data_IF_898682923352
#
_entry.id   IF_898682923352
#
_cell.length_a   1.000
_cell.length_b   1.000
_cell.length_c   1.000
_cell.angle_alpha   90.00
_cell.angle_beta   90.00
_cell.angle_gamma   90.00
#
_symmetry.space_group_name_H-M   'P 1'
#
loop_
_entity.id
_entity.type
_entity.pdbx_description
1 polymer ?
#
# COMPACT_ATOMS: atom_id res chain seq x y z
N UNK A 1 10.17 8.28 -28.12
CA UNK A 1 8.48 8.35 -27.47
C UNK A 1 8.60 8.96 -26.40
N UNK A 2 9.11 10.38 -25.52
CA UNK A 2 8.97 10.12 -24.14
C UNK A 2 7.28 10.61 -23.85
N UNK A 3 6.28 9.92 -23.39
CA UNK A 3 5.19 10.32 -23.02
C UNK A 3 5.18 10.36 -21.45
N UNK A 4 6.12 11.44 -20.69
CA UNK A 4 6.07 11.90 -19.70
C UNK A 4 4.99 11.47 -18.85
N UNK A 5 3.81 10.60 -18.89
CA UNK A 5 2.74 11.01 -18.31
C UNK A 5 3.01 10.91 -16.63
N UNK A 6 3.18 12.08 -15.96
CA UNK A 6 2.96 12.37 -14.27
C UNK A 6 1.40 11.88 -13.64
N UNK A 7 1.38 10.57 -13.81
CA UNK A 7 0.35 9.66 -13.78
C UNK A 7 0.26 9.89 -12.24
N UNK A 8 -0.68 11.20 -11.37
CA UNK A 8 0.03 10.76 -10.03
C UNK A 8 -0.73 9.20 -9.30
N UNK A 9 -0.14 8.55 -8.38
CA UNK A 9 -0.04 7.81 -7.58
C UNK A 9 -2.21 7.62 -7.32
N UNK A 10 -2.58 6.07 -7.24
CA UNK A 10 -3.78 6.00 -7.02
C UNK A 10 -3.88 6.33 -5.47
N UNK A 11 -3.07 5.81 -4.64
CA UNK A 11 -3.22 5.45 -3.28
C UNK A 11 -1.48 6.10 -2.26
N UNK A 12 -2.28 6.93 -1.46
CA UNK A 12 -0.99 7.31 -1.07
C UNK A 12 -0.35 7.03 0.19
N UNK A 13 1.07 7.13 0.92
CA UNK A 13 1.58 6.82 2.28
C UNK A 13 0.39 6.93 3.74
N UNK A 14 0.53 6.07 4.12
CA UNK A 14 -0.44 5.93 5.36
C UNK A 14 -1.97 5.40 5.10
N UNK A 15 -2.25 5.50 3.77
CA UNK A 15 -3.31 4.71 3.66
C UNK A 15 -3.78 3.31 3.84
N UNK A 16 -4.78 3.16 4.27
CA UNK A 16 -5.30 1.62 4.54
C UNK A 16 -5.95 0.90 3.09
N UNK A 17 -5.43 -0.50 2.77
CA UNK A 17 -5.88 -0.95 1.05
C UNK A 17 -6.23 -2.33 1.59
N UNK A 18 -7.27 -2.96 0.97
CA UNK A 18 -7.43 -4.13 0.76
C UNK A 18 -6.62 -4.95 -0.34
N UNK A 19 -6.00 -6.37 -0.16
CA UNK A 19 -5.36 -6.95 -1.21
C UNK A 19 -5.49 -8.48 -0.86
N UNK A 20 -5.73 -9.33 -1.81
CA UNK A 20 -6.23 -10.75 -1.61
C UNK A 20 -5.42 -11.29 -0.48
N UNK A 21 -4.52 -10.92 0.33
CA UNK A 21 -3.58 -11.47 1.28
C UNK A 21 -4.06 -10.57 3.09
N UNK A 22 -5.12 -9.75 2.68
CA UNK A 22 -5.87 -8.87 3.90
C UNK A 22 -5.81 -7.39 3.66
N UNK A 23 -5.67 -6.69 5.21
CA UNK A 23 -5.68 -5.21 4.93
C UNK A 23 -3.91 -5.16 5.72
N UNK A 24 -3.76 -3.92 4.78
CA UNK A 24 -2.43 -3.34 5.18
C UNK A 24 -2.39 -2.01 4.55
N UNK A 25 -1.24 -1.29 4.87
CA UNK A 25 -0.74 0.01 5.27
C UNK A 25 0.06 0.44 4.30
N UNK A 26 -0.22 1.82 2.83
CA UNK A 26 0.84 2.12 2.22
C UNK A 26 2.09 2.48 2.76
N UNK A 27 3.02 2.22 2.87
CA UNK A 27 4.54 2.72 3.41
C UNK A 27 5.17 3.42 2.32
N UNK A 28 4.99 2.85 1.08
CA UNK A 28 5.70 3.87 -0.01
C UNK A 28 5.02 3.48 -1.43
N UNK A 29 5.42 4.30 -2.59
CA UNK A 29 4.73 3.73 -4.19
C UNK A 29 6.05 4.63 -4.85
N UNK A 30 6.29 3.58 -5.83
CA UNK A 30 7.61 3.77 -6.85
C UNK A 30 6.88 3.43 -7.85
N UNK A 31 7.42 3.92 -9.20
CA UNK A 31 6.59 3.35 -10.62
C UNK A 31 7.56 3.18 -11.10
N UNK A 32 7.60 1.90 -11.56
CA UNK A 32 8.12 0.95 -12.71
C UNK A 32 7.75 0.88 -13.88
N UNK A 33 8.56 0.94 -14.47
CA UNK A 33 8.38 0.34 -15.92
C UNK A 33 6.86 1.29 -16.84
N UNK A 34 6.64 2.16 -16.20
CA UNK A 34 5.18 3.07 -16.29
C UNK A 34 3.75 2.39 -15.23
N UNK A 35 4.17 1.25 -14.68
CA UNK A 35 3.07 1.19 -13.77
C UNK A 35 3.08 1.43 -12.23
N UNK A 36 2.74 1.76 -11.05
CA UNK A 36 2.54 2.07 -10.18
C UNK A 36 2.72 0.65 -9.01
N UNK A 37 3.98 0.42 -8.36
CA UNK A 37 3.93 -0.62 -7.39
C UNK A 37 4.20 -0.19 -5.93
N UNK A 38 3.28 -1.12 -4.84
CA UNK A 38 3.34 -0.02 -3.41
C UNK A 38 3.84 -1.07 -2.51
N UNK A 39 4.47 -0.52 -1.89
CA UNK A 39 4.85 -1.22 -0.59
C UNK A 39 3.91 -1.01 0.74
N UNK A 40 3.80 -2.43 1.12
CA UNK A 40 2.45 -2.09 2.15
C UNK A 40 2.73 -3.35 3.19
N UNK A 41 2.58 -2.42 4.00
CA UNK A 41 2.56 -3.27 5.24
C UNK A 41 1.58 -4.08 5.70
N UNK A 42 1.49 -5.15 6.24
CA UNK A 42 0.07 -5.80 7.18
C UNK A 42 0.55 -5.58 8.57
N UNK A 43 -0.97 -5.89 9.15
CA UNK A 43 -0.68 -5.65 10.91
C UNK A 43 0.22 -6.70 11.19
N UNK A 44 1.57 -6.50 12.02
CA UNK A 44 1.82 -7.69 12.85
C UNK A 44 0.78 -8.01 13.77
N UNK A 45 0.75 -9.75 13.56
CA UNK A 45 0.19 -10.39 14.20
C UNK A 45 1.30 -10.38 15.86
N UNK A 46 0.46 -11.54 16.71
CA UNK A 46 1.05 -11.63 17.70
C UNK A 46 2.33 -13.13 17.05
N UNK A 47 3.63 -12.34 18.35
CA UNK A 47 4.42 -13.29 17.49
C UNK A 47 4.33 -14.68 18.06
N UNK A 48 4.72 -15.55 17.20
CA UNK A 48 4.62 -16.82 17.03
C UNK A 48 5.35 -17.68 17.98
N UNK A 49 4.98 -19.08 18.71
CA UNK A 49 5.20 -19.36 19.78
C UNK A 49 6.21 -19.89 19.31
N UNK A 50 7.36 -19.58 18.90
CA UNK A 50 8.67 -20.34 18.68
C UNK A 50 8.52 -20.99 16.87
N UNK A 51 9.54 -20.83 15.66
CA UNK A 51 9.62 -21.60 14.98
C UNK A 51 9.67 -21.32 13.41
N UNK A 52 8.91 -19.94 13.47
CA UNK A 52 9.01 -18.98 11.96
C UNK A 52 10.25 -18.08 12.09
N UNK A 53 11.07 -18.46 10.72
CA UNK A 53 11.78 -17.37 10.38
C UNK A 53 11.27 -16.60 9.61
N UNK A 54 11.46 -14.90 9.86
CA UNK A 54 10.85 -14.47 8.95
C UNK A 54 9.57 -13.43 9.74
N UNK A 55 10.12 -11.96 9.57
CA UNK A 55 9.22 -11.08 10.24
C UNK A 55 8.96 -9.76 8.88
N UNK A 56 8.79 -10.71 8.24
CA UNK A 56 8.67 -9.50 6.70
C UNK A 56 7.45 -9.50 6.84
N UNK A 57 6.75 -8.20 7.38
CA UNK A 57 5.79 -7.65 7.18
C UNK A 57 5.01 -6.76 6.23
N UNK A 58 5.97 -6.63 5.20
CA UNK A 58 5.82 -5.76 4.08
C UNK A 58 6.21 -6.23 2.75
N UNK A 59 4.98 -6.22 1.97
CA UNK A 59 4.87 -7.06 0.76
C UNK A 59 4.75 -5.89 -0.25
N UNK A 60 5.47 -6.31 -1.63
CA UNK A 60 5.34 -4.74 -2.87
C UNK A 60 3.93 -5.61 -3.96
N UNK A 61 2.87 -5.22 -3.87
CA UNK A 61 2.38 -5.06 -4.94
C UNK A 61 1.88 -4.18 -5.90
N UNK A 62 1.69 -4.50 -7.45
CA UNK A 62 1.31 -3.58 -8.16
C UNK A 62 -0.18 -2.87 -7.68
N UNK A 63 -0.53 -1.42 -8.32
CA UNK A 63 -1.48 -0.86 -8.33
C UNK A 63 -3.40 -1.56 -8.44
N UNK A 64 -2.95 -2.47 -9.33
CA UNK A 64 -3.97 -3.29 -9.48
C UNK A 64 -4.91 -4.59 -8.64
N UNK A 65 -4.06 -4.48 -7.76
CA UNK A 65 -4.18 -5.89 -6.85
C UNK A 65 -4.44 -5.25 -5.54
N UNK A 66 -5.05 -3.92 -5.35
CA UNK A 66 -4.99 -2.99 -4.35
C UNK A 66 -6.56 -2.14 -4.64
N UNK A 67 -6.83 -2.32 -3.01
CA UNK A 67 -8.36 -1.54 -3.37
C UNK A 67 -8.74 -0.87 -2.36
N UNK A 68 -9.35 0.13 -2.32
CA UNK A 68 -8.53 1.41 -1.30
C UNK A 68 -10.25 0.75 -0.30
N UNK A 69 -9.32 1.01 1.20
CA UNK A 69 -10.20 0.95 1.79
C UNK A 69 -10.99 1.95 2.80
N UNK A 70 -12.47 2.32 2.72
CA UNK A 70 -13.10 3.91 2.77
C UNK A 70 -12.67 3.78 4.02
N UNK A 71 -12.03 4.72 4.25
CA UNK A 71 -11.84 4.98 5.61
C UNK A 71 -12.26 6.75 4.94
N UNK A 72 -13.40 7.27 5.78
CA UNK A 72 -13.88 8.56 5.61
C UNK A 72 -13.00 9.51 5.54
N UNK A 73 -12.78 10.17 5.03
CA UNK A 73 -12.18 11.14 4.33
C UNK A 73 -12.82 12.30 5.14
N UNK A 74 -12.45 12.41 6.31
CA UNK A 74 -12.85 14.13 6.95
C UNK A 74 -12.00 14.93 6.19
N UNK A 75 -12.13 15.47 5.94
CA UNK A 75 -12.45 16.76 4.64
C UNK A 75 -12.07 17.76 6.16
N UNK A 76 -11.22 17.91 6.80
CA UNK A 76 -10.94 18.71 7.76
C UNK A 76 -10.53 20.17 7.01
N UNK A 77 -11.49 21.10 6.05
CA UNK A 77 -11.24 22.13 5.77
C UNK A 77 -10.94 22.94 6.55
N UNK A 78 -9.56 23.27 6.53
CA UNK A 78 -8.60 24.50 6.68
C UNK A 78 -9.16 25.29 6.47
N UNK A 79 -10.34 26.32 7.36
CA UNK A 79 -10.74 27.55 6.81
C UNK A 79 -10.26 28.65 7.95
#
# INVERSE_FOLDING_TARGET
MTANSLSIPRFCREQRVYFIGGIGTIKHHHREAGCWTYLVEMEMGPEPDFGRIGHETTIQLFETDLIPLCESCNYELAV
#
